data_IF_525616169473
#
_entry.id   IF_525616169473
#
_cell.length_a   1.000
_cell.length_b   1.000
_cell.length_c   1.000
_cell.angle_alpha   90.00
_cell.angle_beta   90.00
_cell.angle_gamma   90.00
#
_symmetry.space_group_name_H-M   'P 1'
#
loop_
_entity.id
_entity.type
_entity.pdbx_description
1 polymer ?
#
# COMPACT_ATOMS: atom_id res chain seq x y z
N UNK A 1 49.96 38.46 44.03
CA UNK A 1 50.80 38.87 43.16
C UNK A 1 50.68 37.33 42.30
N UNK A 2 49.46 37.36 41.39
CA UNK A 2 49.22 36.26 40.56
C UNK A 2 48.86 36.36 39.01
N UNK A 3 49.70 36.42 38.29
CA UNK A 3 49.47 36.57 36.76
C UNK A 3 48.56 35.75 36.35
N UNK A 4 47.35 36.53 35.46
CA UNK A 4 46.62 35.87 34.73
C UNK A 4 46.70 35.31 33.35
N UNK A 5 47.02 34.06 33.20
CA UNK A 5 47.53 33.47 31.81
C UNK A 5 45.81 33.70 31.39
N UNK A 6 45.45 34.62 30.31
CA UNK A 6 44.65 34.17 29.34
C UNK A 6 44.62 33.51 28.30
N UNK A 7 44.52 32.87 28.24
CA UNK A 7 44.78 31.37 26.91
C UNK A 7 43.29 31.59 25.74
N UNK A 8 43.85 32.15 24.78
CA UNK A 8 42.17 32.24 23.66
C UNK A 8 42.33 30.85 23.23
N UNK A 9 41.51 30.09 22.86
CA UNK A 9 41.44 29.12 22.61
C UNK A 9 40.40 29.17 21.55
N UNK A 10 41.07 29.60 20.37
CA UNK A 10 40.24 29.81 19.27
C UNK A 10 39.81 28.46 18.34
N UNK A 11 38.08 28.68 18.86
CA UNK A 11 37.45 27.24 18.29
C UNK A 11 36.63 27.66 16.96
N UNK A 12 37.63 26.73 16.42
CA UNK A 12 37.36 26.08 14.72
C UNK A 12 36.14 25.81 14.67
N UNK A 13 35.00 25.91 14.34
CA UNK A 13 33.55 25.63 14.02
C UNK A 13 33.75 25.22 12.35
N UNK A 14 34.11 23.92 12.40
CA UNK A 14 33.82 23.33 11.61
C UNK A 14 32.38 22.93 11.30
N UNK A 15 31.50 23.37 10.44
CA UNK A 15 30.32 22.96 9.77
C UNK A 15 29.96 21.79 8.88
N UNK A 16 30.42 21.09 9.37
CA UNK A 16 29.39 19.82 8.73
C UNK A 16 28.46 20.05 7.97
N UNK A 17 28.29 20.03 6.81
CA UNK A 17 27.16 20.06 5.61
C UNK A 17 26.42 18.49 5.77
N UNK A 18 26.12 17.98 6.69
CA UNK A 18 25.10 16.51 7.12
C UNK A 18 24.02 17.01 5.56
N UNK A 19 24.58 16.14 4.76
CA UNK A 19 23.78 15.85 3.57
C UNK A 19 22.54 15.18 4.36
N UNK A 20 21.69 15.33 4.73
CA UNK A 20 20.26 14.95 5.18
C UNK A 20 19.88 14.02 3.87
N UNK A 21 19.89 12.84 3.94
CA UNK A 21 19.48 11.61 3.68
C UNK A 21 17.77 12.12 4.01
N UNK A 22 17.02 12.40 3.11
CA UNK A 22 15.77 12.43 3.59
C UNK A 22 15.03 10.82 3.55
N UNK A 23 15.07 10.54 5.05
CA UNK A 23 14.12 9.42 5.68
C UNK A 23 13.25 9.80 5.38
N UNK A 24 12.21 8.86 4.21
CA UNK A 24 10.93 9.21 4.09
C UNK A 24 10.63 9.05 5.59
N UNK A 25 10.05 9.87 6.56
CA UNK A 25 9.34 9.68 7.52
C UNK A 25 8.24 8.69 7.13
N UNK A 26 8.47 7.76 7.71
CA UNK A 26 7.36 6.75 8.01
C UNK A 26 6.48 7.58 8.78
N UNK A 27 5.34 8.20 8.79
CA UNK A 27 4.53 8.76 9.30
C UNK A 27 3.37 7.80 9.68
N UNK A 28 3.97 7.48 11.28
CA UNK A 28 3.47 6.65 12.05
C UNK A 28 1.68 7.00 12.09
N UNK A 29 0.86 6.39 11.54
CA UNK A 29 -0.60 6.86 11.62
C UNK A 29 -0.86 6.73 12.36
N UNK A 30 -1.65 8.27 13.09
CA UNK A 30 -2.27 8.49 13.94
C UNK A 30 -3.68 7.84 13.76
N UNK A 31 -4.37 7.28 15.12
CA UNK A 31 -5.73 7.21 15.30
C UNK A 31 -6.69 7.82 15.18
N UNK A 32 -7.27 7.69 13.72
CA UNK A 32 -8.29 8.62 13.23
C UNK A 32 -8.13 9.31 11.90
N UNK A 33 -7.00 8.71 11.35
CA UNK A 33 -6.48 9.21 9.83
C UNK A 33 -6.97 8.46 8.97
N UNK A 34 -8.04 9.47 8.40
CA UNK A 34 -8.69 8.68 6.84
C UNK A 34 -7.17 8.35 5.63
N UNK A 35 -7.07 7.04 5.16
CA UNK A 35 -6.25 6.54 4.65
C UNK A 35 -6.41 7.08 3.35
N UNK A 36 -5.25 7.44 3.15
CA UNK A 36 -5.06 8.70 1.77
C UNK A 36 -5.92 7.60 0.24
N UNK A 37 -6.78 8.05 -0.74
CA UNK A 37 -6.78 7.43 -1.58
C UNK A 37 -6.14 7.60 -3.10
N UNK A 38 -5.11 6.87 -3.38
CA UNK A 38 -4.20 6.85 -4.84
C UNK A 38 -4.79 6.73 -5.97
N UNK A 39 -4.38 7.58 -6.85
CA UNK A 39 -4.90 7.66 -8.49
C UNK A 39 -6.22 8.74 -8.09
N UNK A 40 -7.07 8.75 -9.94
CA UNK A 40 -7.77 9.48 -9.85
C UNK A 40 -9.09 8.00 -10.26
N UNK A 41 -9.71 7.97 -10.31
CA UNK A 41 -10.86 7.16 -10.43
C UNK A 41 -11.34 7.48 -11.99
N UNK A 42 -10.96 8.61 -13.02
CA UNK A 42 -11.52 8.65 -14.61
C UNK A 42 -10.46 7.34 -14.80
N UNK A 43 -11.05 6.36 -15.65
CA UNK A 43 -10.10 4.97 -16.58
C UNK A 43 -9.79 4.12 -15.64
N UNK A 44 -10.23 4.10 -14.41
CA UNK A 44 -10.32 2.94 -13.39
C UNK A 44 -11.12 2.00 -13.50
N UNK A 45 -10.75 0.69 -13.71
CA UNK A 45 -11.24 -0.69 -13.79
C UNK A 45 -12.19 -0.82 -12.70
N UNK A 46 -13.40 -1.10 -13.43
CA UNK A 46 -14.74 -0.66 -12.55
C UNK A 46 -14.88 -2.07 -11.45
N UNK A 47 -15.54 -2.52 -10.25
CA UNK A 47 -15.38 -3.98 -9.97
C UNK A 47 -14.46 -4.20 -9.04
N UNK A 48 -13.35 -3.11 -9.07
CA UNK A 48 -11.96 -3.71 -8.56
C UNK A 48 -11.67 -2.65 -7.78
N UNK A 49 -11.18 -2.71 -6.66
CA UNK A 49 -9.62 -1.51 -5.82
C UNK A 49 -8.60 -2.71 -5.38
N UNK A 50 -7.80 -1.50 -5.18
CA UNK A 50 -6.65 -2.48 -4.21
C UNK A 50 -6.38 -1.39 -3.12
N UNK A 51 -5.80 -2.31 -2.16
CA UNK A 51 -6.11 -1.74 -0.61
C UNK A 51 -4.74 -2.28 0.24
N UNK A 52 -4.28 -1.04 0.85
CA UNK A 52 -3.28 -1.68 1.59
C UNK A 52 -3.32 -1.40 3.18
N UNK A 53 -3.40 -2.79 4.21
CA UNK A 53 -3.58 -2.73 5.61
C UNK A 53 -2.72 -2.26 6.65
N UNK A 54 -2.75 -1.76 7.41
CA UNK A 54 -1.79 -1.63 8.20
C UNK A 54 -0.90 -3.05 9.07
N UNK A 55 -0.08 -2.99 9.00
CA UNK A 55 0.64 -3.98 9.64
C UNK A 55 -0.09 -4.92 10.77
N UNK A 56 -0.71 -4.43 11.57
CA UNK A 56 -1.54 -4.62 13.02
C UNK A 56 -2.65 -5.44 12.44
N UNK A 57 -3.37 -4.95 10.94
CA UNK A 57 -4.06 -5.79 10.45
C UNK A 57 -3.61 -7.72 9.78
N UNK A 58 -2.12 -7.65 10.11
CA UNK A 58 -1.86 -8.74 9.13
C UNK A 58 -2.35 -10.10 10.31
N UNK A 59 -2.15 -10.38 11.24
CA UNK A 59 -2.65 -11.49 11.98
C UNK A 59 -4.18 -12.02 11.88
N UNK A 60 -5.36 -10.91 11.29
CA UNK A 60 -6.48 -11.08 11.11
C UNK A 60 -6.37 -11.82 9.67
N UNK A 61 -5.85 -10.90 8.75
CA UNK A 61 -5.76 -11.63 7.21
C UNK A 61 -4.95 -13.03 7.07
N UNK A 62 -3.98 -13.35 7.90
CA UNK A 62 -3.45 -14.50 7.75
C UNK A 62 -4.84 -15.58 8.47
N UNK A 63 -5.13 -15.19 9.17
CA UNK A 63 -6.53 -15.85 10.03
C UNK A 63 -7.20 -16.35 9.17
N UNK A 64 -7.87 -15.27 8.12
CA UNK A 64 -9.03 -15.21 7.46
C UNK A 64 -8.53 -16.24 6.25
N UNK A 65 -8.03 -16.19 5.78
CA UNK A 65 -6.99 -16.87 4.65
C UNK A 65 -6.68 -18.30 4.67
N UNK A 66 -6.17 -18.71 5.56
CA UNK A 66 -6.02 -20.01 6.41
C UNK A 66 -7.64 -20.54 6.81
N UNK A 67 -8.48 -19.82 7.00
CA UNK A 67 -9.84 -20.44 6.94
C UNK A 67 -10.52 -20.73 5.84
N UNK A 68 -10.27 -19.81 4.91
CA UNK A 68 -10.93 -19.88 3.44
C UNK A 68 -10.46 -20.96 2.32
N UNK A 69 -9.53 -21.57 2.74
CA UNK A 69 -8.33 -22.50 1.88
C UNK A 69 -9.76 -23.17 1.00
N UNK A 70 -9.83 -22.97 -0.17
CA UNK A 70 -10.24 -23.66 -1.31
C UNK A 70 -11.59 -23.07 -1.62
N UNK A 71 -11.69 -21.74 -0.93
CA UNK A 71 -12.76 -20.83 -0.99
C UNK A 71 -12.35 -19.34 -1.43
N UNK A 72 -13.55 -19.07 -2.15
CA UNK A 72 -13.28 -17.21 -1.89
C UNK A 72 -13.26 -16.60 -0.84
N UNK A 73 -11.99 -15.87 -0.07
CA UNK A 73 -12.18 -14.80 0.46
C UNK A 73 -12.80 -13.95 0.16
N UNK A 74 -13.57 -13.45 1.56
CA UNK A 74 -14.78 -12.35 1.31
C UNK A 74 -15.07 -11.94 2.20
N UNK A 75 -14.51 -11.94 3.38
CA UNK A 75 -13.93 -11.19 5.04
C UNK A 75 -12.36 -11.64 5.18
N UNK A 76 -12.30 -10.29 5.96
CA UNK A 76 -10.83 -9.57 6.32
C UNK A 76 -10.64 -10.21 7.72
N UNK A 77 -11.67 -10.76 8.47
CA UNK A 77 -11.83 -11.02 9.88
C UNK A 77 -11.51 -9.62 11.01
N UNK A 78 -11.88 -8.52 10.16
CA UNK A 78 -11.86 -7.14 10.54
C UNK A 78 -13.13 -6.75 10.75
N UNK A 79 -14.28 -6.21 11.85
CA UNK A 79 -15.36 -6.29 11.54
C UNK A 79 -15.45 -4.83 11.46
N UNK A 80 -14.79 -3.60 11.52
CA UNK A 80 -15.36 -2.51 10.49
C UNK A 80 -15.68 -2.74 9.16
N UNK A 81 -13.79 -3.32 8.79
CA UNK A 81 -13.92 -3.99 7.02
C UNK A 81 -14.82 -4.85 6.97
N UNK A 82 -15.13 -6.02 7.64
CA UNK A 82 -16.34 -6.64 6.90
C UNK A 82 -17.49 -5.87 6.82
N UNK A 83 -17.58 -5.06 7.80
CA UNK A 83 -18.90 -4.06 7.78
C UNK A 83 -19.18 -3.72 6.05
N UNK A 84 -17.99 -3.27 5.57
CA UNK A 84 -17.61 -2.38 4.90
C UNK A 84 -17.58 -3.52 3.36
N UNK A 85 -17.22 -4.36 3.31
CA UNK A 85 -17.06 -5.94 2.39
C UNK A 85 -18.46 -6.22 2.24
N UNK A 86 -19.32 -6.52 3.21
CA UNK A 86 -20.00 -6.88 2.95
C UNK A 86 -21.30 -5.63 2.13
N UNK A 87 -21.51 -4.47 2.95
CA UNK A 87 -22.15 -3.11 2.16
C UNK A 87 -22.12 -3.17 0.89
N UNK A 88 -20.63 -2.90 0.34
CA UNK A 88 -20.09 -2.85 -0.89
C UNK A 88 -20.44 -4.25 -1.87
N UNK A 89 -20.98 -5.79 -1.43
CA UNK A 89 -21.10 -6.88 -2.07
C UNK A 89 -20.13 -7.77 -2.85
N UNK A 90 -18.92 -7.15 -1.83
CA UNK A 90 -17.53 -8.18 -1.72
C UNK A 90 -17.84 -9.85 -2.11
N UNK A 91 -17.53 -9.76 -3.92
CA UNK A 91 -17.21 -11.32 -3.86
C UNK A 91 -16.19 -12.21 -3.82
N UNK A 92 -14.86 -11.41 -3.90
CA UNK A 92 -13.32 -11.64 -3.54
C UNK A 92 -12.66 -10.97 -2.93
N UNK A 93 -11.99 -11.37 -2.11
CA UNK A 93 -11.12 -10.36 -1.42
C UNK A 93 -9.64 -11.36 -1.75
N UNK A 94 -8.67 -10.48 -2.56
CA UNK A 94 -7.89 -11.20 -3.18
C UNK A 94 -6.50 -10.99 -2.32
N UNK A 95 -5.56 -11.54 -2.02
CA UNK A 95 -4.01 -10.81 -1.88
C UNK A 95 -3.17 -11.03 -3.11
N UNK A 96 -2.56 -9.82 -3.40
CA UNK A 96 -2.03 -9.56 -4.65
C UNK A 96 -0.59 -10.15 -4.90
N UNK A 97 0.36 -10.39 -3.92
CA UNK A 97 1.20 -11.32 -3.59
C UNK A 97 0.67 -12.67 -2.64
N UNK A 98 0.61 -13.93 -3.49
CA UNK A 98 0.51 -14.57 -3.44
C UNK A 98 1.65 -15.94 -1.99
N UNK A 99 0.96 -16.76 -1.13
CA UNK A 99 1.90 -17.24 -0.03
C UNK A 99 2.86 -17.90 -0.85
N UNK A 100 4.05 -17.79 -0.78
CA UNK A 100 5.17 -18.69 -1.37
C UNK A 100 6.13 -18.98 -0.16
N UNK A 101 6.39 -19.91 0.11
CA UNK A 101 7.22 -20.47 1.21
C UNK A 101 9.00 -19.82 1.01
N UNK A 102 9.30 -19.72 0.05
CA UNK A 102 10.45 -19.15 -0.82
C UNK A 102 11.00 -17.90 -0.77
N UNK A 103 9.75 -16.86 -0.82
CA UNK A 103 9.45 -15.43 -0.70
C UNK A 103 8.72 -14.86 -0.09
N UNK A 104 8.06 -15.58 0.97
CA UNK A 104 6.95 -15.02 2.06
C UNK A 104 7.97 -14.26 2.85
N UNK A 105 9.33 -14.32 3.43
CA UNK A 105 9.58 -13.72 5.05
C UNK A 105 9.99 -12.20 3.98
N UNK A 106 10.61 -12.40 2.90
CA UNK A 106 11.00 -11.11 2.30
C UNK A 106 9.93 -10.24 1.62
N UNK A 107 8.59 -10.94 1.52
CA UNK A 107 7.25 -10.21 1.15
C UNK A 107 6.75 -9.32 2.14
N UNK A 108 6.78 -10.30 3.61
CA UNK A 108 6.50 -9.55 4.99
C UNK A 108 7.08 -8.35 5.42
N UNK A 109 8.68 -8.72 4.81
CA UNK A 109 9.64 -8.05 5.07
C UNK A 109 9.61 -6.34 4.30
N UNK A 110 8.67 -6.47 3.36
CA UNK A 110 8.33 -5.27 2.40
C UNK A 110 7.05 -5.17 2.57
N UNK A 111 6.00 -5.38 3.86
CA UNK A 111 4.68 -4.95 3.70
C UNK A 111 3.96 -5.38 2.46
N UNK A 112 4.53 -6.33 1.92
CA UNK A 112 4.01 -6.52 0.29
C UNK A 112 2.63 -7.56 0.50
N UNK A 113 2.83 -8.44 1.92
CA UNK A 113 2.13 -9.47 2.30
C UNK A 113 0.31 -8.72 2.58
N UNK A 114 0.37 -7.40 2.90
CA UNK A 114 -1.04 -6.27 3.34
C UNK A 114 -1.57 -5.86 1.96
N UNK A 115 -1.23 -6.44 1.20
CA UNK A 115 -2.11 -5.92 -0.03
C UNK A 115 -3.26 -6.56 -1.21
N UNK A 116 -4.11 -6.18 -1.14
CA UNK A 116 -5.11 -6.77 -1.64
C UNK A 116 -5.81 -6.18 -2.66
N UNK A 117 -6.62 -7.21 -3.33
CA UNK A 117 -7.68 -6.42 -4.09
C UNK A 117 -8.78 -6.96 -4.14
N UNK A 118 -9.71 -5.80 -4.04
CA UNK A 118 -11.11 -6.13 -3.35
C UNK A 118 -12.04 -6.38 -4.58
N UNK A 119 -12.81 -7.56 -4.77
CA UNK A 119 -13.89 -7.33 -6.11
C UNK A 119 -14.97 -7.16 -5.99
N UNK A 120 -15.75 -6.63 -6.33
CA UNK A 120 -17.66 -5.81 -6.09
C UNK A 120 -18.02 -5.76 -6.86
N UNK A 121 -19.33 -5.88 -7.44
CA UNK A 121 -20.15 -5.79 -8.54
C UNK A 121 -19.81 -3.87 -9.01
N UNK A 122 -19.94 -4.65 -10.60
CA UNK A 122 -19.18 -3.46 -11.65
C UNK A 122 -20.33 -1.71 -11.46
N UNK A 123 -21.50 -2.22 -11.54
CA UNK A 123 -22.15 -1.49 -10.99
C UNK A 123 -22.34 -0.15 -9.64
N UNK A 124 -21.59 -1.16 -8.64
CA UNK A 124 -21.37 -0.25 -7.25
C UNK A 124 -20.74 1.00 -7.68
N UNK A 125 -20.70 2.33 -7.58
CA UNK A 125 -19.71 3.28 -7.15
C UNK A 125 -18.59 3.50 -6.43
N UNK A 126 -17.72 3.29 -7.20
CA UNK A 126 -16.12 2.80 -7.30
C UNK A 126 -15.67 3.88 -6.21
N UNK A 127 -16.03 5.28 -6.54
CA UNK A 127 -15.70 6.57 -5.74
C UNK A 127 -16.25 6.58 -4.56
N UNK A 128 -17.56 6.40 -4.17
CA UNK A 128 -18.01 5.78 -2.95
C UNK A 128 -16.85 4.65 -2.31
N UNK A 129 -17.30 3.59 -2.76
CA UNK A 129 -16.29 2.71 -2.42
C UNK A 129 -14.83 2.59 -1.76
N UNK A 130 -14.16 3.57 -2.68
CA UNK A 130 -13.19 4.06 -1.95
C UNK A 130 -13.07 4.53 -1.06
N UNK A 131 -14.04 5.70 -0.68
CA UNK A 131 -14.75 6.36 0.66
C UNK A 131 -14.53 5.88 1.40
N UNK A 132 -15.55 5.06 1.53
CA UNK A 132 -16.14 4.07 2.60
C UNK A 132 -14.52 3.04 3.12
N UNK A 133 -13.65 2.63 2.38
CA UNK A 133 -12.32 1.98 2.19
C UNK A 133 -11.42 2.53 2.97
N UNK A 134 -11.24 3.95 2.86
CA UNK A 134 -10.93 4.88 3.40
C UNK A 134 -10.89 5.34 4.82
N UNK A 135 -11.89 5.15 5.53
CA UNK A 135 -12.49 5.64 6.44
C UNK A 135 -12.43 4.18 7.63
N UNK A 136 -12.04 3.07 6.98
CA UNK A 136 -11.64 2.21 7.69
C UNK A 136 -10.22 1.77 8.72
N UNK A 137 -10.07 1.88 9.78
CA UNK A 137 -8.95 2.18 10.95
C UNK A 137 -7.95 1.62 10.21
N UNK A 138 -7.88 0.52 10.08
CA UNK A 138 -6.81 -0.85 9.10
C UNK A 138 -6.48 -0.56 8.21
N UNK A 139 -7.10 0.16 7.66
CA UNK A 139 -6.52 0.44 5.71
C UNK A 139 -5.69 1.73 6.01
N UNK A 140 -4.40 1.21 5.05
CA UNK A 140 -3.22 2.52 5.04
C UNK A 140 -3.37 3.05 3.87
N UNK A 141 -3.92 2.45 3.10
CA UNK A 141 -4.25 3.57 1.84
C UNK A 141 -4.84 2.60 1.24
N UNK A 142 -5.30 2.99 -0.10
CA UNK A 142 -6.70 3.04 -1.43
C UNK A 142 -5.96 3.17 -2.47
N UNK A 143 -6.31 1.82 -3.75
CA UNK A 143 -5.94 3.01 -4.76
C UNK A 143 -6.86 1.98 -5.65
N UNK A 144 -6.84 3.19 -6.81
CA UNK A 144 -7.51 2.60 -7.86
C UNK A 144 -6.82 2.00 -9.04
N UNK A 145 -7.22 0.40 -9.79
CA UNK A 145 -6.82 -0.18 -10.77
C UNK A 145 -7.09 0.47 -11.79
N UNK A 146 -5.92 0.68 -12.87
CA UNK A 146 -6.16 0.53 -14.23
C UNK A 146 -5.79 -0.44 -15.32
N UNK A 147 -6.27 -0.83 -15.87
CA UNK A 147 -6.08 -1.71 -17.03
C UNK A 147 -4.48 -1.17 -18.11
N UNK A 148 -3.83 -1.98 -18.08
CA UNK A 148 -2.65 -1.96 -18.81
C UNK A 148 -3.25 -2.28 -20.11
N UNK A 149 -3.25 -1.31 -21.20
CA UNK A 149 -3.74 -1.85 -22.04
C UNK A 149 -2.46 -1.38 -23.12
N UNK A 150 -1.68 -3.07 -23.64
CA UNK A 150 -0.32 -3.17 -24.18
C UNK A 150 -0.85 -2.80 -25.37
N UNK A 151 -0.13 -1.61 -26.52
CA UNK A 151 -0.17 -1.54 -27.45
C UNK A 151 0.82 -2.32 -28.47
N UNK A 152 0.11 -3.14 -28.88
CA UNK A 152 1.07 -4.22 -29.80
C UNK A 152 0.69 -3.97 -30.83
N UNK A 153 2.20 -3.54 -31.86
CA UNK A 153 1.61 -2.74 -33.11
C UNK A 153 2.67 -4.16 -33.89
N UNK A 154 2.10 -5.21 -34.25
CA UNK A 154 2.50 -6.26 -34.68
C UNK A 154 3.69 -5.85 -36.16
N UNK A 155 3.20 -4.28 -36.68
CA UNK A 155 4.40 -3.78 -37.80
C UNK A 155 6.00 -3.28 -37.35
N UNK A 156 6.10 -2.74 -35.72
CA UNK A 156 7.35 -2.30 -35.21
C UNK A 156 8.40 -3.67 -35.36
N UNK A 157 7.88 -4.93 -35.40
CA UNK A 157 8.75 -6.34 -35.58
C UNK A 157 8.90 -6.74 -36.69
N UNK A 158 8.43 -6.07 -37.71
CA UNK A 158 8.68 -6.35 -38.85
C UNK A 158 10.39 -5.65 -39.86
N UNK A 159 10.13 -4.25 -39.07
CA UNK A 159 11.37 -3.23 -39.36
C UNK A 159 12.54 -3.36 -38.47
N UNK A 160 12.93 -4.60 -37.63
CA UNK A 160 13.87 -4.35 -37.33
C UNK A 160 14.44 -5.37 -38.02
N UNK A 161 14.02 -6.71 -38.66
CA UNK A 161 14.83 -7.79 -39.17
C UNK A 161 15.30 -7.75 -40.79
N UNK A 162 15.20 -6.33 -41.18
CA UNK A 162 15.72 -6.47 -42.59
C UNK A 162 16.37 -5.39 -42.75
N UNK A 163 17.52 -5.63 -41.85
CA UNK A 163 18.75 -4.52 -41.66
C UNK A 163 20.10 -5.72 -41.93
#
# INVERSE_FOLDING_TARGET
>A
MKRIYLVLIATIAITFVSCSDQEIDTVKPDAGQVAPIIDLPEGATQGRILVKFKPEAASFLDAATTRSVGAALTRSGISDMDAVLQRIGTSKLERIFPVDNRTEERTRKAGLNLWYIIHFDKDTDLEQVAKDLSQVADVAKVQFTRAIQRSYDPNVRATVLTK
#
